data_IF_598936863129
#
_entry.id   IF_598936863129
#
_cell.length_a   1.000
_cell.length_b   1.000
_cell.length_c   1.000
_cell.angle_alpha   90.00
_cell.angle_beta   90.00
_cell.angle_gamma   90.00
#
_symmetry.space_group_name_H-M   'P 1'
#
loop_
_entity.id
_entity.type
_entity.pdbx_description
1 polymer ?
#
# COMPACT_ATOMS: atom_id res chain seq x y z
N UNK A 1 -54.24 1.76 -28.28
CA UNK A 1 -52.86 1.20 -27.92
C UNK A 1 -52.36 0.85 -29.15
N UNK A 2 -50.95 0.96 -29.28
CA UNK A 2 -50.36 0.67 -30.49
C UNK A 2 -50.01 -0.64 -30.84
N UNK A 3 -50.39 -1.22 -31.90
CA UNK A 3 -50.29 -2.71 -32.18
C UNK A 3 -49.22 -3.43 -32.53
N UNK A 4 -48.26 -2.29 -32.73
CA UNK A 4 -46.71 -2.59 -33.61
C UNK A 4 -45.36 -2.62 -32.14
N UNK A 5 -46.28 -1.91 -30.87
CA UNK A 5 -45.44 -1.26 -29.85
C UNK A 5 -45.92 -2.17 -28.42
N UNK A 6 -47.21 -2.31 -28.59
CA UNK A 6 -48.19 -2.65 -27.22
C UNK A 6 -48.19 -1.98 -26.38
N UNK A 7 -47.48 -0.06 -26.48
CA UNK A 7 -47.85 0.81 -25.66
C UNK A 7 -46.28 0.75 -24.88
N UNK A 8 -45.34 0.29 -25.41
CA UNK A 8 -44.03 0.27 -25.38
C UNK A 8 -43.10 1.47 -25.75
N UNK A 9 -43.43 2.34 -26.73
CA UNK A 9 -43.20 3.06 -27.49
C UNK A 9 -41.80 3.10 -28.25
N UNK A 10 -41.43 1.65 -28.45
CA UNK A 10 -40.41 1.02 -29.28
C UNK A 10 -40.60 0.29 -30.25
N UNK A 11 -40.61 -0.32 -31.44
CA UNK A 11 -40.46 -1.52 -32.31
C UNK A 11 -38.82 -1.56 -32.13
N UNK A 12 -38.52 -2.80 -31.16
CA UNK A 12 -37.40 -3.09 -31.76
C UNK A 12 -37.24 -3.34 -30.27
N UNK A 13 -36.14 -4.98 -30.11
CA UNK A 13 -35.98 -5.56 -28.84
C UNK A 13 -34.74 -4.77 -28.32
N UNK A 14 -34.29 -5.08 -27.18
CA UNK A 14 -32.79 -4.35 -26.44
C UNK A 14 -31.86 -5.36 -27.12
N UNK A 15 -30.77 -3.95 -27.92
CA UNK A 15 -29.45 -4.87 -28.42
C UNK A 15 -28.25 -4.76 -27.21
N UNK A 16 -27.91 -5.58 -27.05
CA UNK A 16 -26.47 -5.59 -26.28
C UNK A 16 -25.59 -5.48 -27.20
N UNK A 17 -24.92 -4.43 -26.66
CA UNK A 17 -23.30 -3.99 -27.69
C UNK A 17 -22.18 -4.20 -26.21
N UNK A 18 -21.25 -3.87 -26.78
CA UNK A 18 -20.10 -3.73 -25.96
C UNK A 18 -19.04 -3.08 -26.13
N UNK A 19 -18.57 -2.24 -24.91
CA UNK A 19 -17.95 -0.74 -25.53
C UNK A 19 -16.82 -0.84 -24.44
N UNK A 20 -15.53 -0.39 -24.74
CA UNK A 20 -14.48 -0.04 -24.06
C UNK A 20 -14.36 1.23 -23.58
N UNK A 21 -14.45 1.84 -22.19
CA UNK A 21 -14.53 3.16 -22.36
C UNK A 21 -13.61 2.63 -20.89
N UNK A 22 -12.20 4.12 -21.45
CA UNK A 22 -11.30 4.79 -20.00
C UNK A 22 -11.41 5.26 -18.93
N UNK A 23 -11.17 5.07 -18.42
CA UNK A 23 -11.49 5.99 -16.68
C UNK A 23 -10.18 6.31 -16.02
N UNK A 24 -9.82 7.48 -16.11
CA UNK A 24 -8.97 7.98 -15.08
C UNK A 24 -8.96 7.59 -13.32
N UNK A 25 -8.89 6.88 -13.01
CA UNK A 25 -8.81 6.83 -11.47
C UNK A 25 -7.63 7.64 -10.98
N UNK A 26 -8.08 8.80 -10.00
CA UNK A 26 -7.70 9.61 -9.31
C UNK A 26 -7.18 9.12 -8.25
N UNK A 27 -5.60 9.51 -8.11
CA UNK A 27 -4.74 9.48 -6.80
C UNK A 27 -5.94 9.57 -5.63
N UNK A 28 -5.24 8.95 -4.51
CA UNK A 28 -5.51 8.62 -3.12
C UNK A 28 -7.36 8.43 -3.04
N UNK A 29 -7.88 7.60 -4.04
CA UNK A 29 -9.15 6.76 -3.92
C UNK A 29 -8.95 5.35 -2.93
N UNK A 30 -9.81 5.30 -2.23
CA UNK A 30 -9.80 4.57 -1.36
C UNK A 30 -11.25 3.29 -1.19
N UNK A 31 -11.16 2.12 -0.78
CA UNK A 31 -12.76 1.51 -1.01
C UNK A 31 -13.99 2.27 -0.43
N UNK A 32 -14.80 1.72 -1.50
CA UNK A 32 -16.09 2.84 -0.72
C UNK A 32 -16.01 3.76 -1.77
N UNK A 33 -15.35 4.69 -2.60
CA UNK A 33 -15.28 5.43 -3.33
C UNK A 33 -15.53 5.42 -4.49
N UNK A 34 -16.63 6.33 -5.56
CA UNK A 34 -16.97 6.19 -6.56
C UNK A 34 -17.29 7.24 -7.39
N UNK A 35 -16.99 7.23 -8.70
CA UNK A 35 -17.40 8.32 -9.59
C UNK A 35 -18.37 7.78 -10.83
N UNK A 36 -18.55 9.21 -11.23
CA UNK A 36 -20.16 8.56 -11.90
C UNK A 36 -19.52 9.49 -13.17
N UNK A 37 -19.55 8.68 -14.05
CA UNK A 37 -19.64 8.98 -15.77
C UNK A 37 -20.77 9.55 -16.06
N UNK A 38 -21.20 10.65 -16.91
CA UNK A 38 -22.38 10.84 -17.20
C UNK A 38 -22.40 10.56 -18.63
N UNK A 39 -23.52 10.09 -19.10
CA UNK A 39 -24.24 9.92 -20.46
C UNK A 39 -23.26 8.36 -20.55
N UNK A 40 -22.71 7.49 -20.08
CA UNK A 40 -21.53 6.18 -20.19
C UNK A 40 -22.48 5.32 -19.87
N UNK A 41 -23.82 5.07 -19.48
CA UNK A 41 -24.21 4.26 -19.09
C UNK A 41 -25.26 3.53 -20.17
N UNK A 42 -26.25 2.99 -20.18
CA UNK A 42 -27.05 2.39 -21.05
C UNK A 42 -27.75 3.56 -22.03
N UNK A 43 -28.01 3.22 -23.53
CA UNK A 43 -28.49 3.92 -24.24
C UNK A 43 -29.83 3.79 -23.91
N UNK A 44 -30.36 5.24 -23.99
CA UNK A 44 -31.75 5.86 -24.55
C UNK A 44 -32.26 5.66 -25.33
N UNK A 45 -33.62 6.35 -25.42
CA UNK A 45 -34.34 6.26 -26.82
C UNK A 45 -34.34 7.54 -27.39
N UNK A 46 -33.63 8.27 -27.01
CA UNK A 46 -32.55 9.61 -27.62
C UNK A 46 -31.68 10.26 -26.71
N UNK A 47 -30.81 10.89 -27.50
CA UNK A 47 -29.48 11.10 -27.03
C UNK A 47 -29.42 12.04 -25.79
N UNK A 48 -30.56 12.53 -25.02
CA UNK A 48 -30.68 13.08 -23.94
C UNK A 48 -31.30 12.35 -22.52
N UNK A 49 -31.04 11.10 -23.11
CA UNK A 49 -31.79 10.09 -21.83
C UNK A 49 -30.93 9.12 -21.82
N UNK A 50 -29.41 9.11 -22.31
CA UNK A 50 -28.43 8.23 -21.90
C UNK A 50 -28.12 8.31 -19.98
N UNK A 51 -27.97 7.10 -19.57
CA UNK A 51 -27.81 6.47 -18.17
C UNK A 51 -26.49 7.08 -17.44
N UNK A 52 -25.80 7.15 -16.84
CA UNK A 52 -24.98 7.21 -15.87
C UNK A 52 -23.97 5.82 -15.72
N UNK A 53 -23.19 5.86 -15.80
CA UNK A 53 -22.49 4.40 -15.60
C UNK A 53 -21.66 4.92 -13.77
N UNK A 54 -21.43 4.39 -12.57
CA UNK A 54 -21.47 4.35 -11.60
C UNK A 54 -19.74 3.80 -11.32
N UNK A 55 -18.73 4.13 -11.38
CA UNK A 55 -17.80 3.14 -10.95
C UNK A 55 -17.05 3.01 -9.55
N UNK A 56 -17.35 1.80 -8.96
CA UNK A 56 -16.69 1.53 -7.45
C UNK A 56 -15.42 1.66 -7.37
N UNK A 57 -14.71 1.61 -6.72
CA UNK A 57 -13.24 1.91 -6.38
C UNK A 57 -13.62 0.21 -5.31
N UNK A 58 -12.47 -0.47 -5.25
CA UNK A 58 -12.31 -1.38 -4.08
C UNK A 58 -10.75 -1.74 -4.24
N UNK A 59 -10.15 -1.71 -3.13
CA UNK A 59 -8.81 -1.82 -2.63
C UNK A 59 -8.14 -3.36 -2.73
N UNK A 60 -6.99 -3.42 -3.29
CA UNK A 60 -6.39 -4.88 -3.19
C UNK A 60 -5.24 -4.87 -2.44
N UNK A 61 -5.36 -5.69 -1.89
CA UNK A 61 -4.28 -5.83 -0.66
C UNK A 61 -2.73 -5.98 -1.66
N UNK A 62 -1.88 -5.10 -1.02
CA UNK A 62 -0.38 -5.13 -1.64
C UNK A 62 0.47 -6.38 -1.00
N UNK A 63 1.39 -6.70 -2.05
CA UNK A 63 2.45 -7.85 -0.90
C UNK A 63 3.35 -7.19 0.12
N UNK A 64 4.03 -6.14 -0.01
CA UNK A 64 4.56 -5.38 0.90
C UNK A 64 4.22 -3.86 1.92
N UNK A 65 3.45 -3.42 1.15
CA UNK A 65 2.37 -1.95 1.49
C UNK A 65 0.82 -2.42 2.14
N UNK A 66 1.18 -1.63 3.77
CA UNK A 66 -0.23 -1.72 3.92
C UNK A 66 -0.67 -0.41 4.38
N UNK A 67 -1.88 0.13 3.66
CA UNK A 67 -2.49 1.16 3.70
C UNK A 67 -3.34 1.90 5.06
N UNK A 68 -3.36 2.63 5.31
CA UNK A 68 -3.69 3.17 6.37
C UNK A 68 -4.06 5.06 6.24
N UNK A 69 -5.30 4.77 5.77
CA UNK A 69 -5.73 6.76 5.09
C UNK A 69 -4.77 6.97 3.95
N UNK A 70 -4.14 7.95 4.69
CA UNK A 70 -2.83 8.45 3.78
C UNK A 70 -1.72 7.49 3.74
N UNK A 71 -1.30 7.07 4.95
CA UNK A 71 -0.21 6.49 5.74
C UNK A 71 0.59 5.22 4.88
N UNK A 72 1.70 4.82 4.71
CA UNK A 72 1.94 3.44 4.24
C UNK A 72 2.71 2.76 5.35
N UNK A 73 2.66 1.97 5.80
CA UNK A 73 3.40 1.12 6.43
C UNK A 73 4.19 0.09 5.60
N UNK A 74 4.96 -0.44 6.04
CA UNK A 74 6.06 -1.79 5.57
C UNK A 74 6.84 -2.18 6.93
N UNK A 75 7.56 -3.43 6.78
CA UNK A 75 8.11 -4.01 7.40
C UNK A 75 10.09 -4.17 6.37
N UNK A 76 10.84 -3.84 7.37
CA UNK A 76 12.27 -4.16 6.48
C UNK A 76 12.84 -5.42 7.33
N UNK A 77 13.61 -6.96 6.93
CA UNK A 77 14.32 -7.16 7.78
C UNK A 77 15.48 -6.70 7.43
N UNK A 78 16.32 -6.20 8.99
CA UNK A 78 17.64 -6.11 8.75
C UNK A 78 18.72 -7.40 9.33
N UNK A 79 19.77 -7.23 8.84
CA UNK A 79 20.83 -8.24 9.86
C UNK A 79 21.61 -7.46 10.63
N UNK A 80 21.47 -8.65 11.69
CA UNK A 80 22.44 -8.24 13.05
C UNK A 80 23.76 -7.02 12.81
N UNK A 81 24.60 -7.31 12.00
CA UNK A 81 25.46 -6.83 11.50
C UNK A 81 24.86 -5.30 11.58
N UNK A 82 24.21 -5.06 10.42
CA UNK A 82 23.70 -3.73 10.41
C UNK A 82 23.11 -2.83 11.04
N UNK A 83 22.12 -3.49 12.11
CA UNK A 83 21.84 -2.52 13.12
C UNK A 83 22.50 -2.47 14.17
N UNK A 84 23.75 -3.17 14.49
CA UNK A 84 24.94 -2.76 15.43
C UNK A 84 25.51 -1.88 14.64
N UNK A 85 25.46 -1.65 13.72
CA UNK A 85 26.82 -0.55 12.80
C UNK A 85 26.11 0.43 12.09
N UNK A 86 24.82 0.42 11.77
CA UNK A 86 24.07 1.30 11.36
C UNK A 86 24.35 1.11 9.30
N UNK A 87 23.17 1.41 8.89
CA UNK A 87 23.33 1.30 7.41
C UNK A 87 22.80 2.25 6.38
N UNK A 88 22.52 2.21 5.48
CA UNK A 88 21.40 3.07 4.30
C UNK A 88 21.68 1.90 3.20
N UNK A 89 19.94 2.12 3.43
CA UNK A 89 19.39 0.85 2.73
C UNK A 89 18.64 1.69 1.62
N UNK A 90 17.91 0.89 0.81
CA UNK A 90 17.09 1.41 -0.50
C UNK A 90 15.66 1.06 -0.24
N UNK A 91 14.77 1.65 0.08
CA UNK A 91 13.30 1.27 0.43
C UNK A 91 12.34 1.93 -0.51
N UNK A 92 11.44 0.90 -1.15
CA UNK A 92 10.97 1.03 -1.95
C UNK A 92 9.57 1.97 -1.32
N UNK A 93 8.94 2.92 -1.94
CA UNK A 93 8.17 3.49 -1.81
C UNK A 93 7.58 3.98 -3.60
N UNK A 94 6.05 4.65 -3.05
CA UNK A 94 5.11 4.60 -4.19
C UNK A 94 5.66 5.59 -5.58
N UNK A 95 6.98 6.36 -4.94
CA UNK A 95 7.15 6.87 -6.04
C UNK A 95 8.56 6.74 -6.70
N UNK A 96 8.70 5.38 -6.26
CA UNK A 96 10.50 4.93 -6.65
C UNK A 96 11.20 4.47 -5.23
N UNK A 97 12.57 3.86 -5.21
CA UNK A 97 13.06 3.92 -4.52
C UNK A 97 13.69 5.17 -3.50
N UNK A 98 13.84 5.25 -2.04
CA UNK A 98 14.60 6.05 -1.79
C UNK A 98 15.63 5.59 -0.74
N UNK A 99 16.58 6.25 -0.23
CA UNK A 99 17.94 5.85 0.57
C UNK A 99 17.28 6.42 1.75
N UNK A 100 17.13 5.18 2.97
CA UNK A 100 17.16 5.15 4.41
C UNK A 100 17.96 5.21 5.04
N UNK A 101 18.58 6.40 6.07
CA UNK A 101 19.89 5.72 6.71
C UNK A 101 19.31 5.00 7.92
N UNK A 102 19.88 4.22 8.31
CA UNK A 102 19.59 3.17 9.28
C UNK A 102 20.74 3.51 10.33
N UNK A 103 20.60 3.91 12.28
CA UNK A 103 21.05 4.41 12.63
C UNK A 103 22.15 3.25 13.47
N UNK A 104 23.31 3.15 14.28
CA UNK A 104 23.69 2.14 14.54
C UNK A 104 22.76 2.28 16.43
N UNK A 105 22.66 0.88 16.17
CA UNK A 105 22.51 0.47 17.65
C UNK A 105 20.67 0.39 17.75
N UNK A 106 19.72 0.18 16.12
CA UNK A 106 18.46 0.45 15.98
C UNK A 106 17.72 -0.38 16.94
N UNK A 107 16.36 -0.56 17.74
CA UNK A 107 15.88 -1.39 18.37
C UNK A 107 15.13 -2.01 17.09
N UNK A 108 14.99 -3.59 17.81
CA UNK A 108 14.23 -4.65 17.00
C UNK A 108 12.85 -4.27 17.25
N UNK A 109 11.63 -3.78 16.33
CA UNK A 109 10.38 -3.40 15.95
C UNK A 109 10.72 -1.47 15.72
N UNK A 110 11.60 -1.04 15.68
CA UNK A 110 11.54 0.78 15.84
C UNK A 110 11.18 1.07 14.22
N UNK A 111 10.09 2.46 14.70
CA UNK A 111 9.73 2.23 13.34
C UNK A 111 10.61 3.57 13.28
N UNK A 112 10.88 3.65 11.22
CA UNK A 112 11.27 5.33 10.97
C UNK A 112 10.60 5.74 9.95
N UNK A 113 10.50 7.02 10.38
CA UNK A 113 9.50 7.74 8.90
C UNK A 113 10.16 9.17 7.78
N UNK A 114 9.40 8.44 6.90
CA UNK A 114 9.62 8.53 5.39
C UNK A 114 8.55 9.75 5.07
N UNK A 115 8.87 10.91 5.62
CA UNK A 115 8.04 11.71 5.20
C UNK A 115 7.50 11.96 3.62
N UNK A 116 6.38 12.89 3.58
CA UNK A 116 5.76 13.07 1.89
C UNK A 116 5.89 11.64 1.57
N UNK A 117 6.36 10.11 1.94
CA UNK A 117 5.95 9.59 0.88
C UNK A 117 5.14 8.41 0.56
N UNK A 118 3.87 8.89 1.74
CA UNK A 118 2.40 8.17 1.36
C UNK A 118 1.96 8.38 0.07
N UNK A 119 0.18 7.99 0.88
CA UNK A 119 -0.53 8.13 -0.75
C UNK A 119 -0.97 9.86 -0.46
N UNK A 120 -1.12 10.17 -1.65
CA UNK A 120 -1.77 11.43 -2.12
C UNK A 120 -2.81 12.02 -1.82
N UNK A 121 -3.71 12.86 -1.12
CA UNK A 121 -4.73 13.15 -0.35
C UNK A 121 -5.81 13.20 -2.10
N UNK A 122 -6.99 12.29 -1.86
CA UNK A 122 -7.92 12.63 -2.67
C UNK A 122 -8.25 14.43 -2.90
N UNK A 123 -8.43 14.82 -4.49
CA UNK A 123 -8.69 16.32 -4.31
C UNK A 123 -8.12 16.99 -3.93
N UNK A 124 -6.84 16.90 -2.96
CA UNK A 124 -5.97 17.24 -2.42
C UNK A 124 -4.43 17.60 -2.97
N UNK A 125 -3.26 18.02 -2.40
CA UNK A 125 -2.10 18.58 -2.31
C UNK A 125 -1.62 17.78 -0.93
N UNK A 126 -1.58 17.21 0.07
CA UNK A 126 -1.34 16.50 1.03
C UNK A 126 -0.58 15.38 0.63
N UNK A 127 0.49 14.80 1.03
CA UNK A 127 0.74 13.54 1.21
C UNK A 127 0.83 12.99 2.07
N UNK A 128 0.48 11.56 2.65
CA UNK A 128 0.62 11.03 3.52
C UNK A 128 2.27 10.61 4.17
N UNK A 129 2.89 9.90 4.80
CA UNK A 129 4.03 9.81 5.01
C UNK A 129 4.26 7.86 5.13
N UNK A 130 5.45 7.98 4.70
CA UNK A 130 5.45 5.76 5.10
C UNK A 130 6.49 5.86 6.25
N UNK A 131 5.97 4.86 6.87
CA UNK A 131 6.59 3.73 8.11
C UNK A 131 7.21 2.95 7.59
N UNK A 132 8.56 2.45 7.99
CA UNK A 132 9.07 1.64 7.94
C UNK A 132 9.72 1.02 9.29
N UNK A 133 9.11 -0.49 9.56
CA UNK A 133 8.97 -0.81 10.42
C UNK A 133 10.68 -1.57 10.53
N UNK A 134 11.37 -1.90 11.23
CA UNK A 134 12.48 -2.45 10.99
C UNK A 134 12.79 -3.91 12.21
N UNK A 135 13.02 -4.95 11.18
CA UNK A 135 12.76 -6.19 12.03
C UNK A 135 14.34 -6.80 11.85
N UNK A 136 14.57 -7.25 13.27
CA UNK A 136 16.37 -7.64 12.53
C UNK A 136 15.82 -8.71 12.97
N UNK A 137 16.51 -9.84 11.99
CA UNK A 137 16.36 -11.44 11.46
C UNK A 137 17.54 -12.03 12.23
N UNK A 138 17.18 -12.90 12.99
CA UNK A 138 18.45 -13.80 13.78
C UNK A 138 18.16 -15.24 12.82
N UNK A 139 19.37 -15.57 12.75
CA UNK A 139 19.31 -16.84 12.07
C UNK A 139 19.18 -18.10 12.74
N UNK A 140 18.15 -18.72 12.24
CA UNK A 140 17.68 -20.14 13.37
C UNK A 140 19.53 -20.89 13.24
N UNK A 141 19.72 -21.44 12.00
CA UNK A 141 21.04 -21.76 11.87
C UNK A 141 22.47 -21.09 11.49
N UNK A 142 23.67 -21.48 11.91
CA UNK A 142 24.80 -21.16 12.20
C UNK A 142 25.95 -22.22 12.48
N UNK A 143 26.87 -21.63 11.06
CA UNK A 143 28.06 -22.78 10.95
C UNK A 143 29.25 -22.51 12.52
N UNK A 144 29.95 -23.42 12.64
CA UNK A 144 31.13 -23.22 13.72
C UNK A 144 31.92 -22.15 13.78
N UNK A 145 32.47 -21.75 12.55
CA UNK A 145 32.92 -20.13 12.13
C UNK A 145 32.24 -18.87 13.16
N UNK A 146 30.89 -18.87 12.91
CA UNK A 146 30.19 -17.93 13.00
C UNK A 146 30.05 -18.03 14.30
N UNK A 147 29.14 -19.08 15.05
CA UNK A 147 29.74 -19.51 16.07
C UNK A 147 30.64 -18.86 17.27
N UNK A 148 31.68 -19.29 16.43
CA UNK A 148 33.13 -19.04 17.62
C UNK A 148 33.40 -17.50 17.61
N UNK A 149 32.96 -16.80 16.70
CA UNK A 149 33.04 -15.34 16.12
C UNK A 149 31.90 -14.57 17.55
N UNK A 150 30.66 -15.42 17.69
CA UNK A 150 29.34 -14.47 18.16
C UNK A 150 30.16 -14.74 19.62
N UNK A 151 30.66 -15.68 19.94
CA UNK A 151 31.52 -15.79 21.01
C UNK A 151 32.40 -14.69 21.26
N UNK A 152 32.90 -14.47 21.08
CA UNK A 152 34.23 -13.79 21.02
C UNK A 152 34.12 -12.04 20.93
N UNK A 153 32.50 -12.62 20.08
CA UNK A 153 31.97 -10.63 19.78
C UNK A 153 31.31 -10.38 21.56
N UNK A 154 30.65 -11.15 22.03
CA UNK A 154 30.18 -11.15 23.30
C UNK A 154 31.11 -10.91 24.20
N UNK A 155 31.94 -11.39 24.54
CA UNK A 155 33.31 -11.53 25.47
C UNK A 155 33.83 -9.93 25.55
N UNK A 156 33.73 -9.46 24.16
CA UNK A 156 34.35 -7.84 23.96
C UNK A 156 33.50 -7.37 24.35
N UNK A 157 32.10 -7.01 24.19
CA UNK A 157 31.18 -6.13 24.19
C UNK A 157 30.41 -6.06 26.18
N UNK A 158 31.04 -6.94 26.80
CA UNK A 158 30.95 -7.40 28.23
C UNK A 158 29.63 -7.57 28.25
N UNK A 159 28.72 -8.28 27.80
CA UNK A 159 26.81 -7.51 27.40
C UNK A 159 26.68 -8.62 28.96
N UNK A 160 25.70 -7.99 30.07
CA UNK A 160 25.37 -9.14 31.12
C UNK A 160 23.46 -8.82 30.69
N UNK A 161 23.31 -10.09 31.14
CA UNK A 161 21.60 -10.13 30.94
C UNK A 161 21.00 -9.64 32.04
N UNK A 162 20.26 -8.54 31.78
CA UNK A 162 19.71 -7.83 32.49
C UNK A 162 17.86 -8.30 32.06
N UNK A 163 17.09 -7.97 33.68
CA UNK A 163 15.72 -7.82 33.53
C UNK A 163 15.06 -6.75 34.02
N UNK A 164 14.04 -6.92 33.02
CA UNK A 164 13.25 -5.58 33.48
C UNK A 164 11.35 -6.00 33.83
N UNK A 165 10.79 -4.84 34.10
CA UNK A 165 9.36 -5.70 34.25
C UNK A 165 8.85 -5.48 32.93
N UNK A 166 7.95 -6.23 32.51
CA UNK A 166 7.22 -6.53 31.95
C UNK A 166 5.97 -5.20 31.84
N UNK A 167 6.08 -4.57 30.53
CA UNK A 167 5.33 -3.52 30.43
C UNK A 167 4.28 -4.35 29.16
N UNK A 168 3.10 -3.79 29.63
CA UNK A 168 2.09 -4.25 28.21
C UNK A 168 2.24 -3.11 27.15
#
# INVERSE_FOLDING_TARGET
QCHNCNGAGCIGGTSISSTTIEVDVPCGVSSGNYMTLKGKGNQGVSEQADGNLIVYFQEIDHEIFIRDDLDIYLECDLQYKDAVLGTTIKVPTLSGEVKLKIPNGIKNGQVLRLRGKGMKQLNGHKYGDQFVRVMINIPKKINKKTHNLLIELSKEIGEKITFKKFNE
#
